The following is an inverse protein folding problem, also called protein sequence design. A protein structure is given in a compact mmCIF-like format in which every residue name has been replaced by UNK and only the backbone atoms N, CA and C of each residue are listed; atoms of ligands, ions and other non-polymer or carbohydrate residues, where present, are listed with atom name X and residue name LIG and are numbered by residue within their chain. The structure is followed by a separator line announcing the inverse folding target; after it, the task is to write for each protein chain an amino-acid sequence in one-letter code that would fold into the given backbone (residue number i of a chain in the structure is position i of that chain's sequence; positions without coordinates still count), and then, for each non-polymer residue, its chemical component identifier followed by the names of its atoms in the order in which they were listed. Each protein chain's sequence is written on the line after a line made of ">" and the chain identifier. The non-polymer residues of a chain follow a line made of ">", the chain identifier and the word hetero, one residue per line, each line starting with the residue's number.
data_IF_461594341924
#
_entry.id   IF_461594341924
#
_cell.length_a   1.000
_cell.length_b   1.000
_cell.length_c   1.000
_cell.angle_alpha   90.00
_cell.angle_beta   90.00
_cell.angle_gamma   90.00
#
_symmetry.space_group_name_H-M   'P 1'
#
loop_
_entity.id
_entity.type
_entity.pdbx_description
1 polymer ?
#
# COMPACT_ATOMS: atom_id res chain seq x y z
N UNK A 1 -56.48 -21.75 25.92
CA UNK A 1 -55.24 -22.27 25.58
C UNK A 1 -54.93 -20.81 24.78
N UNK A 2 -53.63 -20.19 24.72
CA UNK A 2 -53.15 -19.44 24.94
C UNK A 2 -51.99 -19.44 23.53
N UNK A 3 -52.18 -18.57 22.55
CA UNK A 3 -51.77 -18.29 21.29
C UNK A 3 -51.35 -17.16 21.14
N UNK A 4 -50.07 -16.98 21.64
CA UNK A 4 -49.07 -16.01 21.44
C UNK A 4 -48.55 -16.08 19.80
N UNK A 5 -48.98 -14.96 19.01
CA UNK A 5 -47.72 -14.79 18.26
C UNK A 5 -46.63 -13.63 18.53
N UNK A 6 -45.55 -14.65 18.11
CA UNK A 6 -44.29 -14.43 18.25
C UNK A 6 -43.81 -13.54 17.24
N UNK A 7 -43.70 -12.13 16.95
CA UNK A 7 -43.20 -11.46 16.69
C UNK A 7 -41.73 -11.34 16.12
N UNK A 8 -41.12 -11.85 14.92
CA UNK A 8 -39.62 -12.27 14.75
C UNK A 8 -38.98 -10.77 14.10
N UNK A 9 -38.53 -9.91 14.78
CA UNK A 9 -37.24 -8.78 14.88
C UNK A 9 -36.71 -9.36 13.31
N UNK A 10 -36.95 -8.78 12.38
CA UNK A 10 -35.80 -8.67 11.31
C UNK A 10 -34.69 -8.15 11.30
N UNK A 11 -33.76 -8.52 11.68
CA UNK A 11 -32.45 -8.14 11.91
C UNK A 11 -31.88 -8.42 10.33
N UNK A 12 -31.71 -7.07 9.59
CA UNK A 12 -31.72 -7.07 8.62
C UNK A 12 -30.12 -7.25 8.91
N UNK A 13 -29.70 -8.38 8.47
CA UNK A 13 -28.29 -8.84 8.13
C UNK A 13 -27.75 -7.52 6.89
N UNK A 14 -26.92 -6.71 7.08
CA UNK A 14 -25.82 -6.17 6.11
C UNK A 14 -24.94 -6.65 5.85
N UNK A 15 -25.30 -7.63 5.11
CA UNK A 15 -24.20 -8.28 3.97
C UNK A 15 -23.39 -7.27 3.44
N UNK A 16 -21.99 -7.71 4.76
CA UNK A 16 -21.02 -6.98 4.39
C UNK A 16 -19.85 -7.50 3.47
N UNK A 17 -20.63 -6.95 2.16
CA UNK A 17 -19.67 -7.80 0.82
C UNK A 17 -18.42 -7.12 0.81
N UNK A 18 -17.64 -7.52 1.80
CA UNK A 18 -16.59 -7.92 1.71
C UNK A 18 -16.00 -8.93 1.04
N UNK A 19 -15.59 -8.55 -0.20
CA UNK A 19 -14.69 -8.89 -1.43
C UNK A 19 -13.27 -9.77 -0.59
N UNK A 20 -14.00 -11.22 -0.25
CA UNK A 20 -12.65 -12.07 0.36
C UNK A 20 -11.43 -12.36 -0.60
N UNK A 21 -10.86 -11.02 -1.52
CA UNK A 21 -10.05 -11.16 -2.19
C UNK A 21 -8.97 -12.69 -1.83
N UNK A 22 -9.54 -13.91 -2.10
CA UNK A 22 -8.90 -15.42 -1.86
C UNK A 22 -6.90 -14.77 -2.77
N UNK A 23 -5.99 -14.64 -1.33
CA UNK A 23 -5.44 -14.13 -1.76
C UNK A 23 -4.33 -15.50 -2.40
N UNK A 24 -4.44 -15.56 -3.55
CA UNK A 24 -3.72 -16.16 -3.86
C UNK A 24 -2.25 -16.28 -4.08
N UNK A 25 -1.90 -17.63 -3.26
CA UNK A 25 -0.34 -17.65 -2.70
C UNK A 25 0.50 -17.63 -4.30
N UNK A 26 1.06 -16.94 -4.40
CA UNK A 26 2.29 -16.24 -5.42
C UNK A 26 3.85 -16.25 -5.29
N UNK A 27 4.28 -17.08 -6.05
CA UNK A 27 6.07 -16.35 -5.73
C UNK A 27 5.99 -15.11 -5.91
N UNK A 28 7.44 -14.69 -5.48
CA UNK A 28 7.95 -13.30 -5.47
C UNK A 28 8.04 -12.92 -7.18
N UNK A 29 8.72 -13.70 -8.17
CA UNK A 29 8.77 -14.03 -9.44
C UNK A 29 7.58 -13.33 -9.93
N UNK A 30 6.31 -14.26 -9.34
CA UNK A 30 5.12 -13.63 -10.27
C UNK A 30 4.21 -12.59 -9.77
N UNK A 31 4.32 -12.16 -8.55
CA UNK A 31 4.34 -10.73 -8.18
C UNK A 31 5.14 -9.84 -8.88
N UNK A 32 6.28 -9.79 -9.09
CA UNK A 32 7.20 -8.73 -10.11
C UNK A 32 6.62 -9.06 -11.32
N UNK A 33 6.04 -10.19 -12.04
CA UNK A 33 5.24 -9.93 -13.05
C UNK A 33 4.03 -9.25 -13.20
N UNK A 34 3.29 -9.52 -12.61
CA UNK A 34 1.88 -8.51 -12.03
C UNK A 34 2.43 -7.13 -12.01
N UNK A 35 2.52 -6.47 -11.19
CA UNK A 35 3.19 -5.18 -11.18
C UNK A 35 3.58 -5.20 -12.29
N UNK A 36 4.83 -5.43 -13.31
CA UNK A 36 5.40 -4.99 -14.25
C UNK A 36 4.20 -4.62 -15.51
N UNK A 37 3.46 -5.90 -15.55
CA UNK A 37 2.12 -6.41 -16.57
C UNK A 37 1.30 -4.72 -15.74
N UNK A 38 0.57 -4.66 -15.07
CA UNK A 38 -0.04 -3.59 -14.57
C UNK A 38 0.62 -2.08 -14.55
N UNK A 39 1.61 -2.39 -14.82
CA UNK A 39 2.19 -0.68 -14.72
C UNK A 39 2.47 -0.04 -16.28
N UNK A 40 2.63 -1.11 -16.87
CA UNK A 40 2.58 -1.69 -18.70
C UNK A 40 1.19 -0.80 -18.92
N UNK A 41 0.29 -1.55 -18.48
CA UNK A 41 -1.41 -1.27 -18.91
C UNK A 41 -1.46 0.27 -18.78
N UNK A 42 -0.95 0.76 -17.43
CA UNK A 42 -1.23 2.38 -16.98
C UNK A 42 -0.86 2.70 -18.13
N UNK A 43 0.63 2.67 -18.13
CA UNK A 43 1.28 3.37 -19.59
C UNK A 43 0.43 3.71 -20.95
N UNK A 44 0.09 2.11 -21.09
CA UNK A 44 -1.00 1.99 -22.77
C UNK A 44 -1.92 2.41 -22.30
N UNK A 45 -2.53 2.87 -21.19
CA UNK A 45 -3.93 3.64 -21.66
C UNK A 45 -4.49 5.05 -22.12
N UNK A 46 -2.91 5.48 -22.18
CA UNK A 46 -2.93 6.72 -22.82
C UNK A 46 -3.00 6.27 -24.09
N UNK A 47 -2.51 5.22 -25.17
CA UNK A 47 -2.49 5.00 -26.55
C UNK A 47 -3.80 4.49 -26.59
N UNK A 48 -4.56 4.20 -26.07
CA UNK A 48 -6.26 4.02 -26.56
C UNK A 48 -6.78 5.00 -27.06
N UNK A 49 -6.74 6.09 -25.91
CA UNK A 49 -7.44 7.31 -26.52
C UNK A 49 -7.02 7.58 -27.60
N UNK A 50 -5.78 7.50 -28.27
CA UNK A 50 -5.28 7.36 -29.54
C UNK A 50 -5.39 6.94 -31.00
N UNK A 51 -5.22 5.99 -30.59
CA UNK A 51 -5.53 4.65 -31.40
C UNK A 51 -7.39 5.08 -31.59
N UNK A 52 -8.02 5.18 -30.87
CA UNK A 52 -9.36 5.32 -30.77
C UNK A 52 -10.16 6.42 -31.38
N UNK A 53 -9.29 7.37 -31.22
CA UNK A 53 -9.05 8.73 -31.83
C UNK A 53 -8.58 8.60 -33.63
N UNK A 54 -7.44 7.94 -33.64
CA UNK A 54 -7.34 7.69 -35.36
C UNK A 54 -8.06 6.52 -36.07
N UNK A 55 -8.92 5.67 -35.20
CA UNK A 55 -9.93 4.67 -35.54
C UNK A 55 -11.51 5.12 -36.38
N UNK A 56 -11.66 6.34 -35.46
CA UNK A 56 -12.69 7.45 -35.77
C UNK A 56 -12.80 7.97 -36.73
N UNK A 57 -11.42 8.84 -37.30
CA UNK A 57 -11.33 9.25 -38.54
C UNK A 57 -10.97 8.69 -39.96
N UNK A 58 -10.22 7.53 -39.18
CA UNK A 58 -10.25 6.15 -40.69
C UNK A 58 -10.99 5.69 -40.91
N UNK A 59 -12.19 5.32 -40.17
CA UNK A 59 -13.49 4.23 -40.44
C UNK A 59 -14.81 5.54 -40.18
N UNK A 60 -14.59 6.77 -40.32
CA UNK A 60 -15.84 7.36 -39.99
C UNK A 60 -15.36 8.69 -40.88
N UNK A 61 -15.93 8.62 -42.34
CA UNK A 61 -15.29 9.42 -43.07
C UNK A 61 -16.78 10.81 -42.80
N UNK A 62 -17.73 10.79 -41.57
CA UNK A 62 -18.23 11.73 -41.41
C UNK A 62 -18.73 12.09 -39.99
N UNK A 63 -18.01 11.54 -39.25
CA UNK A 63 -17.38 12.26 -37.43
C UNK A 63 -17.24 13.18 -37.89
N UNK A 64 -17.43 14.41 -37.77
CA UNK A 64 -17.37 15.82 -36.91
C UNK A 64 -16.37 15.56 -35.73
N UNK A 65 -15.63 16.52 -35.51
CA UNK A 65 -14.54 16.39 -34.60
C UNK A 65 -15.35 16.74 -33.31
N UNK A 66 -16.22 17.45 -32.77
CA UNK A 66 -17.52 17.33 -32.04
C UNK A 66 -18.13 16.05 -31.57
N UNK A 67 -17.86 15.44 -32.48
CA UNK A 67 -18.80 14.16 -32.14
C UNK A 67 -17.64 12.83 -31.83
N UNK A 68 -16.85 12.87 -32.36
CA UNK A 68 -15.37 12.58 -31.70
C UNK A 68 -14.94 12.60 -30.18
N UNK A 69 -14.78 13.89 -30.20
CA UNK A 69 -14.82 14.49 -28.94
C UNK A 69 -15.38 13.81 -27.52
N UNK A 70 -16.80 13.96 -28.31
CA UNK A 70 -17.97 13.72 -27.34
C UNK A 70 -17.78 11.72 -27.01
N UNK A 71 -17.23 11.48 -27.98
CA UNK A 71 -17.17 9.78 -27.66
C UNK A 71 -15.63 9.53 -26.79
N UNK A 72 -14.47 10.17 -27.16
CA UNK A 72 -13.15 10.65 -26.47
C UNK A 72 -13.41 10.86 -24.93
N UNK A 73 -14.28 12.14 -24.67
CA UNK A 73 -14.20 12.92 -23.43
C UNK A 73 -14.26 11.21 -22.32
N UNK A 74 -15.42 10.54 -22.30
CA UNK A 74 -15.39 9.36 -21.30
C UNK A 74 -14.05 8.81 -20.58
N UNK A 75 -13.08 8.78 -22.11
CA UNK A 75 -11.69 7.85 -21.81
C UNK A 75 -10.84 8.62 -21.23
N UNK A 76 -10.58 9.97 -21.59
CA UNK A 76 -9.94 11.02 -20.64
C UNK A 76 -9.96 11.17 -19.57
N UNK A 77 -11.44 11.10 -19.39
CA UNK A 77 -11.75 11.38 -18.05
C UNK A 77 -10.96 9.90 -17.08
N UNK A 78 -11.70 8.56 -17.30
CA UNK A 78 -10.94 7.19 -17.09
C UNK A 78 -9.37 7.16 -16.60
N UNK A 79 -8.54 7.77 -17.76
CA UNK A 79 -7.72 7.88 -18.05
C UNK A 79 -6.91 8.46 -17.10
N UNK A 80 -6.87 9.83 -17.01
CA UNK A 80 -6.66 10.81 -16.00
C UNK A 80 -6.87 10.24 -14.81
N UNK A 81 -8.43 10.01 -14.49
CA UNK A 81 -8.48 9.58 -12.87
C UNK A 81 -7.22 8.46 -12.09
N UNK A 82 -7.79 7.45 -13.18
CA UNK A 82 -6.48 5.78 -13.24
C UNK A 82 -5.39 6.11 -13.33
N UNK A 83 -4.49 7.39 -13.81
CA UNK A 83 -3.20 7.74 -13.62
C UNK A 83 -3.11 7.91 -12.36
N UNK A 84 -4.27 9.41 -11.92
CA UNK A 84 -4.34 10.17 -10.36
C UNK A 84 -3.93 9.22 -9.24
N UNK A 85 -5.02 8.26 -9.46
CA UNK A 85 -5.20 7.28 -8.32
C UNK A 85 -3.93 6.16 -8.54
N UNK A 86 -3.17 5.67 -9.50
CA UNK A 86 -2.22 5.17 -9.69
C UNK A 86 -0.89 5.74 -8.86
N UNK A 87 -0.68 7.05 -9.33
CA UNK A 87 0.41 8.14 -8.43
C UNK A 87 -0.11 8.47 -7.45
N UNK A 88 -1.09 8.84 -6.78
CA UNK A 88 -1.58 8.70 -5.62
C UNK A 88 -1.20 7.94 -4.49
N UNK A 89 -1.10 6.72 -4.89
CA UNK A 89 -0.96 5.18 -4.09
C UNK A 89 0.98 4.84 -4.42
N UNK A 90 1.53 6.14 -5.03
CA UNK A 90 3.11 5.90 -5.18
C UNK A 90 3.37 5.07 -6.20
N UNK A 91 2.59 4.89 -7.27
CA UNK A 91 2.94 4.22 -8.80
C UNK A 91 3.10 2.31 -8.45
N UNK A 92 4.02 2.43 -8.82
CA UNK A 92 4.88 0.98 -8.69
C UNK A 92 6.21 0.98 -8.17
N UNK A 93 6.17 1.92 -7.22
CA UNK A 93 7.60 2.59 -6.60
C UNK A 93 7.60 1.46 -5.17
N UNK A 94 6.17 1.25 -4.45
CA UNK A 94 6.03 0.65 -3.30
C UNK A 94 6.34 -0.48 -3.42
N UNK A 95 5.33 -1.66 -3.94
CA UNK A 95 5.78 -2.84 -4.73
C UNK A 95 6.95 -3.26 -5.34
N UNK A 96 7.96 -2.60 -5.66
CA UNK A 96 9.21 -2.75 -6.34
C UNK A 96 10.35 -2.64 -5.41
N UNK A 97 9.68 -1.90 -4.04
CA UNK A 97 10.38 -1.74 -3.10
C UNK A 97 10.32 -3.03 -1.84
N UNK A 98 8.98 -3.36 -1.72
CA UNK A 98 8.70 -4.58 -1.24
C UNK A 98 9.15 -5.67 -2.06
N UNK A 99 9.39 -5.89 -2.80
CA UNK A 99 10.08 -7.12 -3.48
C UNK A 99 11.18 -7.54 -3.80
N UNK A 100 11.92 -5.92 -3.41
CA UNK A 100 13.40 -5.76 -3.70
C UNK A 100 13.75 -6.51 -2.28
N UNK A 101 13.18 -5.77 -0.67
CA UNK A 101 13.72 -6.40 0.37
C UNK A 101 12.79 -8.03 0.16
N UNK A 102 11.76 -8.47 0.18
CA UNK A 102 11.13 -9.80 0.36
C UNK A 102 12.85 -10.78 -0.67
N UNK A 103 13.23 -10.23 -1.84
CA UNK A 103 14.63 -10.76 -2.25
C UNK A 103 15.52 -11.14 -1.56
N UNK A 104 16.11 -10.11 -1.04
CA UNK A 104 17.31 -9.62 0.08
C UNK A 104 17.36 -10.18 0.86
N UNK A 105 15.85 -10.68 1.84
CA UNK A 105 15.86 -11.36 2.99
C UNK A 105 15.25 -13.05 2.67
N UNK A 106 15.37 -13.34 1.19
CA UNK A 106 14.55 -14.59 0.91
C UNK A 106 13.64 -14.84 1.10
N UNK A 107 12.67 -14.09 1.03
CA UNK A 107 11.37 -14.11 1.78
C UNK A 107 10.29 -14.66 0.50
N UNK A 108 9.46 -15.65 0.76
CA UNK A 108 8.63 -16.18 -0.73
C UNK A 108 7.43 -15.49 -0.12
N UNK A 109 6.55 -15.12 1.10
CA UNK A 109 5.47 -14.73 1.48
C UNK A 109 5.70 -13.57 2.21
N UNK A 110 4.27 -12.55 2.07
CA UNK A 110 4.07 -11.95 2.40
C UNK A 110 3.65 -12.00 4.10
N UNK A 111 3.46 -12.89 4.57
CA UNK A 111 3.62 -13.45 6.11
C UNK A 111 4.60 -13.61 6.59
N UNK A 112 5.98 -13.92 5.88
CA UNK A 112 7.32 -14.01 5.98
C UNK A 112 7.94 -12.87 6.08
N UNK A 113 7.26 -11.57 5.00
CA UNK A 113 7.70 -10.18 5.46
C UNK A 113 7.52 -9.50 7.04
N UNK A 114 5.80 -10.00 6.86
CA UNK A 114 5.37 -9.03 8.26
C UNK A 114 5.76 -9.73 9.06
N UNK A 115 6.42 -11.24 9.57
CA UNK A 115 7.22 -11.50 11.12
C UNK A 115 8.33 -10.98 10.61
N UNK A 116 9.17 -11.07 9.89
CA UNK A 116 10.38 -9.93 9.95
C UNK A 116 10.42 -8.75 10.02
N UNK A 117 9.24 -7.94 9.20
CA UNK A 117 9.37 -6.57 10.18
C UNK A 117 8.88 -6.07 11.74
N UNK A 118 7.82 -7.18 12.51
CA UNK A 118 7.47 -7.15 13.50
C UNK A 118 8.85 -7.88 14.16
N UNK A 119 9.64 -8.45 14.27
CA UNK A 119 10.95 -9.09 14.90
C UNK A 119 11.99 -7.62 14.71
N UNK A 120 11.99 -7.24 13.77
CA UNK A 120 12.84 -5.73 13.24
C UNK A 120 12.83 -4.70 14.24
N UNK A 121 11.07 -4.68 14.30
CA UNK A 121 10.75 -3.52 15.13
C UNK A 121 10.90 -3.88 16.58
N UNK A 122 10.32 -5.23 16.87
CA UNK A 122 10.90 -5.15 18.26
C UNK A 122 12.52 -4.95 18.58
N UNK A 123 13.29 -5.75 17.74
CA UNK A 123 14.92 -5.38 18.33
C UNK A 123 15.53 -4.02 18.28
N UNK A 124 14.78 -2.96 17.20
CA UNK A 124 14.84 -1.50 17.46
C UNK A 124 14.41 -0.78 18.73
N UNK A 125 13.12 -1.20 19.25
CA UNK A 125 12.65 -1.22 20.75
C UNK A 125 14.01 -1.46 21.76
N UNK A 126 13.99 -2.83 22.06
CA UNK A 126 15.36 -3.15 22.70
C UNK A 126 16.50 -2.43 22.59
N UNK A 127 16.98 -2.13 21.50
CA UNK A 127 18.27 -1.41 21.13
C UNK A 127 18.13 0.29 22.17
N UNK A 128 16.99 0.57 21.81
CA UNK A 128 16.55 1.98 22.21
C UNK A 128 16.46 1.81 23.79
N UNK A 129 15.33 1.13 24.34
CA UNK A 129 15.83 0.65 25.96
C UNK A 129 16.97 1.31 26.71
N UNK A 130 18.18 -0.08 25.86
CA UNK A 130 19.35 -0.73 26.11
C UNK A 130 20.21 0.90 26.01
N UNK A 131 19.80 1.63 25.28
CA UNK A 131 20.79 2.84 24.65
C UNK A 131 20.17 3.79 26.30
N UNK A 132 18.98 4.48 26.34
CA UNK A 132 18.54 4.85 27.38
C UNK A 132 18.65 4.55 28.82
N UNK A 133 18.78 2.91 28.88
CA UNK A 133 19.62 2.58 30.27
C UNK A 133 21.14 3.19 30.68
N UNK A 134 22.65 2.99 28.96
CA UNK A 134 23.16 3.22 29.18
C UNK A 134 23.72 4.64 29.51
N UNK A 135 22.68 5.48 28.97
CA UNK A 135 22.52 7.26 29.54
C UNK A 135 22.17 7.62 30.84
N UNK A 136 21.34 6.67 31.45
CA UNK A 136 20.86 7.07 32.49
C UNK A 136 21.93 6.64 33.63
N UNK A 137 23.01 5.52 33.79
CA UNK A 137 23.67 4.82 34.23
C UNK A 137 24.96 6.16 34.08
N UNK A 138 25.37 6.31 32.63
CA UNK A 138 26.37 7.32 33.17
C UNK A 138 26.42 8.91 33.29
N UNK A 139 25.01 9.17 33.84
CA UNK A 139 24.13 10.57 34.12
C UNK A 139 24.82 10.03 36.02
N UNK A 140 24.29 9.23 36.33
CA UNK A 140 24.38 8.64 37.60
C UNK A 140 26.08 8.66 37.98
N UNK A 141 26.67 7.99 37.16
CA UNK A 141 28.32 8.08 37.76
C UNK A 141 29.07 9.44 37.31
N UNK A 142 28.05 10.59 36.39
CA UNK A 142 28.82 11.64 36.76
C UNK A 142 28.32 12.52 37.72
N UNK A 143 27.19 12.54 38.19
CA UNK A 143 26.51 13.01 39.57
C UNK A 143 27.47 12.70 40.46
N UNK A 144 27.42 11.34 40.98
CA UNK A 144 28.44 11.17 41.92
C UNK A 144 29.81 11.32 42.07
N UNK A 145 30.97 11.53 40.81
CA UNK A 145 31.79 12.34 40.64
C UNK A 145 31.77 13.32 40.72
N UNK A 146 30.87 14.35 40.68
CA UNK A 146 30.66 15.49 40.68
C UNK A 146 30.61 16.03 42.66
N UNK A 147 29.71 14.82 42.84
CA UNK A 147 29.69 15.22 44.57
C UNK A 147 30.52 14.59 45.25
N UNK A 148 32.03 13.96 44.47
CA UNK A 148 32.84 13.49 45.22
C UNK A 148 34.15 14.81 45.15
N UNK A 149 34.11 15.34 44.05
CA UNK A 149 35.05 16.73 43.54
C UNK A 149 34.43 18.04 44.60
N UNK A 150 33.08 17.97 44.88
CA UNK A 150 32.22 18.64 45.88
C UNK A 150 33.16 18.57 47.31
N UNK A 151 32.65 17.21 47.46
CA UNK A 151 33.50 16.59 48.98
C UNK A 151 35.31 17.01 49.08
N UNK A 152 35.81 17.60 48.18
CA UNK A 152 37.18 17.43 48.37
C UNK A 152 37.23 19.44 48.34
N UNK A 153 36.24 19.63 47.76
CA UNK A 153 36.85 21.44 47.57
C UNK A 153 36.27 22.06 48.69
N UNK A 154 35.95 21.85 49.81
CA UNK A 154 35.98 22.17 51.49
C UNK A 154 37.25 22.04 52.12
#
# INVERSE_FOLDING_TARGET
>A
MSDKTSSKQSTSKVDDDRMIVVETQMSVKERRKKVKKFTKLIASSVKVEDETRLQLGELTAKCSEQEADAILEPMRIFHRELLEKFEEIGGDEWPRSVIRVMREFKLESVEELREACAKAAQVQVEKNLLTECWEEEREMDIEKNDDIYRCFSY
#
